data_IF_885267780297
#
_entry.id   IF_885267780297
#
_cell.length_a   1.000
_cell.length_b   1.000
_cell.length_c   1.000
_cell.angle_alpha   90.00
_cell.angle_beta   90.00
_cell.angle_gamma   90.00
#
_symmetry.space_group_name_H-M   'P 1'
#
loop_
_entity.id
_entity.type
_entity.pdbx_description
1 polymer ?
#
# COMPACT_ATOMS: atom_id res chain seq x y z
N UNK A 1 -2.19 13.14 -18.45
CA UNK A 1 -1.00 12.95 -18.25
C UNK A 1 0.07 12.26 -17.57
N UNK A 2 0.31 13.26 -16.29
CA UNK A 2 0.97 12.72 -15.27
C UNK A 2 1.07 11.86 -14.43
N UNK A 3 -0.95 10.96 -14.34
CA UNK A 3 -1.24 10.11 -13.81
C UNK A 3 -0.78 8.75 -14.62
N UNK A 4 -0.80 8.57 -15.61
CA UNK A 4 -0.44 8.10 -17.07
C UNK A 4 0.95 7.75 -16.87
N UNK A 5 2.38 8.92 -16.95
CA UNK A 5 3.54 8.87 -16.88
C UNK A 5 3.72 7.99 -15.32
N UNK A 6 3.16 8.46 -14.14
CA UNK A 6 3.22 7.92 -12.61
C UNK A 6 2.85 6.09 -12.94
N UNK A 7 1.96 5.75 -13.25
CA UNK A 7 1.81 4.63 -13.29
C UNK A 7 2.81 3.72 -14.31
N UNK A 8 2.74 4.26 -15.94
CA UNK A 8 3.99 3.90 -16.53
C UNK A 8 5.36 3.32 -15.71
N UNK A 9 5.51 4.58 -15.11
CA UNK A 9 6.92 4.73 -14.00
C UNK A 9 6.65 3.48 -12.80
N UNK A 10 5.35 3.56 -12.29
CA UNK A 10 5.17 2.15 -11.28
C UNK A 10 6.01 0.48 -11.93
N UNK A 11 5.02 0.67 -13.11
CA UNK A 11 5.14 -0.59 -14.04
C UNK A 11 6.54 -1.04 -14.73
N UNK A 12 7.46 -0.13 -14.49
CA UNK A 12 8.46 -0.21 -15.96
C UNK A 12 9.89 -0.08 -15.17
N UNK A 13 9.79 1.43 -13.48
CA UNK A 13 11.16 1.30 -13.01
C UNK A 13 11.04 0.11 -12.66
N UNK A 14 10.71 -0.80 -11.56
CA UNK A 14 11.19 -2.17 -10.92
C UNK A 14 11.74 -2.76 -11.84
N UNK A 15 11.70 -3.36 -13.04
CA UNK A 15 12.38 -3.46 -14.25
C UNK A 15 13.56 -3.20 -14.38
N UNK A 16 13.51 -1.91 -14.49
CA UNK A 16 15.12 -1.15 -14.90
C UNK A 16 16.22 -1.11 -13.73
N UNK A 17 15.82 -1.16 -12.53
CA UNK A 17 16.83 -1.13 -11.40
C UNK A 17 16.96 -2.16 -10.47
N UNK A 18 16.18 -3.12 -10.54
CA UNK A 18 15.87 -4.46 -9.56
C UNK A 18 17.26 -5.33 -10.37
N UNK A 19 17.38 -5.66 -11.66
CA UNK A 19 18.54 -6.46 -12.48
C UNK A 19 19.56 -6.51 -11.85
N UNK A 20 20.21 -5.44 -11.84
CA UNK A 20 21.40 -5.44 -11.24
C UNK A 20 21.91 -5.29 -10.15
N UNK A 21 20.69 -5.28 -9.05
CA UNK A 21 20.36 -5.87 -7.37
C UNK A 21 20.56 -7.37 -7.50
N UNK A 22 19.59 -7.70 -8.20
CA UNK A 22 19.27 -9.18 -8.49
C UNK A 22 20.39 -10.26 -8.74
N UNK A 23 21.14 -9.77 -9.66
CA UNK A 23 21.91 -10.71 -10.30
C UNK A 23 23.75 -10.35 -9.93
N UNK A 24 23.27 -9.77 -8.93
CA UNK A 24 24.64 -9.45 -7.48
C UNK A 24 24.45 -10.52 -6.69
N UNK A 25 23.65 -11.07 -6.24
CA UNK A 25 23.09 -12.12 -5.26
C UNK A 25 23.64 -11.50 -3.79
N UNK A 26 24.09 -10.76 -4.11
CA UNK A 26 24.50 -10.05 -2.22
C UNK A 26 22.82 -9.77 -1.49
N UNK A 27 22.34 -8.95 -1.78
CA UNK A 27 20.89 -8.46 -1.24
C UNK A 27 20.16 -9.40 -0.97
N UNK A 28 19.39 -9.31 0.21
CA UNK A 28 17.96 -10.10 0.47
C UNK A 28 16.90 -9.49 -0.53
N UNK A 29 15.66 -10.71 -1.14
CA UNK A 29 14.85 -9.90 -1.87
C UNK A 29 14.45 -9.44 -1.67
N UNK A 30 13.50 -8.84 -0.27
CA UNK A 30 12.84 -7.48 0.50
C UNK A 30 13.48 -6.63 0.16
N UNK A 31 14.88 -6.71 0.81
CA UNK A 31 15.81 -5.42 0.76
C UNK A 31 15.74 -4.76 -1.06
N UNK A 32 15.91 -5.77 -2.10
CA UNK A 32 15.67 -5.10 -3.46
C UNK A 32 13.68 -5.21 -3.75
N UNK A 33 13.11 -5.65 -3.37
CA UNK A 33 11.86 -5.10 -3.83
C UNK A 33 11.57 -3.74 -2.95
N UNK A 34 12.01 -3.38 -1.69
CA UNK A 34 11.74 -1.81 -1.31
C UNK A 34 12.82 -1.02 -2.44
N UNK A 35 13.91 -1.14 -2.33
CA UNK A 35 14.76 0.00 -3.21
C UNK A 35 13.59 -0.30 -4.87
N UNK A 36 13.18 -0.91 -5.15
CA UNK A 36 12.49 -0.81 -6.39
C UNK A 36 11.16 0.20 -5.87
N UNK A 37 10.55 0.60 -4.61
CA UNK A 37 9.36 0.87 -4.56
C UNK A 37 9.82 2.72 -3.91
N UNK A 38 11.29 2.57 -3.22
CA UNK A 38 11.66 3.37 -3.01
C UNK A 38 12.15 4.51 -4.23
N UNK A 39 12.30 3.84 -5.31
CA UNK A 39 12.56 4.32 -6.76
C UNK A 39 11.72 4.53 -7.33
N UNK A 40 10.55 3.89 -7.10
CA UNK A 40 8.93 4.91 -7.76
C UNK A 40 8.86 5.84 -6.97
N UNK A 41 8.70 5.72 -5.96
CA UNK A 41 8.17 6.79 -5.33
C UNK A 41 8.96 8.24 -5.22
N UNK A 42 10.37 8.26 -5.13
CA UNK A 42 11.03 9.12 -5.40
C UNK A 42 10.41 9.56 -7.17
N UNK A 43 10.80 8.92 -7.98
CA UNK A 43 10.44 9.10 -9.71
C UNK A 43 8.99 9.74 -9.27
N UNK A 44 8.16 9.44 -9.10
CA UNK A 44 6.55 9.95 -8.75
C UNK A 44 6.59 11.33 -8.02
N UNK A 45 7.09 11.85 -6.89
CA UNK A 45 7.44 12.70 -6.11
C UNK A 45 8.14 13.95 -7.25
N UNK A 46 8.90 13.58 -8.15
CA UNK A 46 9.68 14.16 -8.77
C UNK A 46 8.85 15.05 -10.14
N UNK A 47 7.35 13.63 -10.40
CA UNK A 47 6.84 13.94 -11.69
C UNK A 47 5.75 15.28 -10.76
N UNK A 48 5.26 14.85 -9.23
CA UNK A 48 4.26 16.03 -8.54
C UNK A 48 4.93 17.03 -8.64
N UNK A 49 6.46 17.26 -8.50
CA UNK A 49 6.83 18.41 -8.03
C UNK A 49 7.50 19.05 -9.77
N UNK A 50 7.60 18.37 -10.55
CA UNK A 50 7.49 19.37 -12.02
C UNK A 50 6.13 19.52 -12.31
N UNK A 51 5.24 18.95 -12.24
CA UNK A 51 3.68 19.26 -12.25
C UNK A 51 3.52 20.66 -12.06
N UNK A 52 3.99 20.62 -10.46
CA UNK A 52 3.53 21.80 -9.77
C UNK A 52 4.48 22.77 -10.53
N UNK A 53 5.44 23.11 -11.38
CA UNK A 53 6.43 23.81 -11.38
C UNK A 53 5.58 24.31 -13.10
N UNK A 54 4.79 23.48 -13.54
CA UNK A 54 4.01 23.71 -14.92
C UNK A 54 2.49 24.19 -15.19
N UNK A 55 2.09 24.94 -13.98
CA UNK A 55 1.10 25.10 -14.54
C UNK A 55 -0.11 24.90 -12.71
N UNK A 56 -1.32 24.74 -13.08
CA UNK A 56 -2.33 24.47 -11.99
C UNK A 56 -1.43 22.81 -11.72
N UNK A 57 -1.30 22.72 -10.31
CA UNK A 57 -0.37 21.62 -9.77
C UNK A 57 -2.00 20.35 -10.16
N UNK A 58 -1.09 19.23 -10.17
CA UNK A 58 -1.74 17.64 -10.14
C UNK A 58 -3.15 18.00 -9.52
N UNK A 59 -2.85 18.03 -8.65
CA UNK A 59 -4.48 18.11 -7.83
C UNK A 59 -5.61 19.27 -7.88
N UNK A 60 -5.02 20.20 -8.75
CA UNK A 60 -6.37 21.07 -8.88
C UNK A 60 -7.18 20.66 -10.25
N UNK A 61 -6.44 19.96 -11.03
CA UNK A 61 -6.80 19.20 -12.43
C UNK A 61 -7.56 18.15 -11.66
N UNK A 62 -7.41 17.39 -10.81
CA UNK A 62 -8.34 16.05 -10.15
C UNK A 62 -9.68 16.67 -9.78
N UNK A 63 -9.41 18.00 -8.80
CA UNK A 63 -10.27 18.22 -8.16
C UNK A 63 -11.75 19.33 -9.29
N UNK A 64 -10.95 19.79 -10.63
CA UNK A 64 -11.96 20.19 -11.21
C UNK A 64 -12.96 18.86 -11.92
N UNK A 65 -11.83 18.00 -12.36
CA UNK A 65 -12.80 17.09 -13.16
C UNK A 65 -13.52 16.17 -11.94
N UNK A 66 -12.99 15.89 -10.70
CA UNK A 66 -14.01 15.33 -9.74
C UNK A 66 -15.35 15.90 -9.19
N UNK A 67 -15.30 17.52 -9.01
CA UNK A 67 -16.50 18.33 -9.24
C UNK A 67 -17.18 18.31 -10.62
N UNK A 68 -17.02 17.97 -11.56
CA UNK A 68 -17.74 17.88 -12.70
C UNK A 68 -18.87 15.90 -12.70
N UNK A 69 -17.53 15.14 -12.35
CA UNK A 69 -18.00 13.82 -12.26
C UNK A 69 -19.11 13.56 -10.57
N UNK A 70 -18.78 14.21 -9.46
CA UNK A 70 -19.44 14.54 -8.48
C UNK A 70 -21.25 14.85 -8.72
N UNK A 71 -21.24 15.72 -9.71
CA UNK A 71 -22.66 16.63 -10.11
C UNK A 71 -23.50 15.57 -11.22
N UNK A 72 -22.82 15.15 -11.63
CA UNK A 72 -23.05 14.46 -12.83
C UNK A 72 -23.71 12.74 -11.82
N UNK A 73 -22.88 12.39 -10.50
CA UNK A 73 -23.33 11.00 -9.72
C UNK A 73 -24.18 11.83 -8.32
N UNK A 74 -24.44 12.63 -8.34
CA UNK A 74 -26.00 13.82 -7.71
C UNK A 74 -26.62 13.59 -8.00
N UNK A 75 -26.93 13.56 -9.79
CA UNK A 75 -27.88 13.79 -10.69
C UNK A 75 -28.25 12.19 -10.85
N UNK A 76 -27.88 11.14 -10.76
CA UNK A 76 -28.07 9.73 -10.94
C UNK A 76 -28.91 9.19 -10.46
N UNK A 77 -30.14 8.62 -10.58
CA UNK A 77 -31.32 8.20 -9.12
C UNK A 77 -30.93 6.76 -8.88
N UNK A 78 -30.33 5.62 -9.85
CA UNK A 78 -29.45 4.53 -9.66
C UNK A 78 -28.62 4.82 -8.20
N UNK A 79 -27.85 5.83 -8.31
CA UNK A 79 -26.82 5.95 -7.25
C UNK A 79 -27.17 6.92 -6.28
N UNK A 80 -28.38 7.80 -6.20
CA UNK A 80 -29.37 8.23 -5.05
C UNK A 80 -29.53 7.52 -3.87
N UNK A 81 -30.08 6.29 -4.54
CA UNK A 81 -30.78 5.34 -4.03
C UNK A 81 -30.04 4.59 -3.41
N UNK A 82 -28.93 3.57 -4.24
CA UNK A 82 -27.62 2.91 -3.45
C UNK A 82 -27.06 3.46 -2.12
N UNK A 83 -27.08 4.78 -2.18
CA UNK A 83 -26.60 5.66 -0.77
C UNK A 83 -27.84 5.86 -0.22
N UNK A 84 -29.00 5.71 -0.16
CA UNK A 84 -29.92 6.60 0.58
C UNK A 84 -29.77 8.18 0.37
N UNK A 85 -29.57 8.96 -0.19
CA UNK A 85 -29.51 10.21 -0.43
C UNK A 85 -30.80 10.82 -1.05
N UNK A 86 -31.84 10.14 -1.17
CA UNK A 86 -33.18 10.43 -1.50
C UNK A 86 -33.24 12.15 -0.88
N UNK A 87 -33.34 12.47 0.34
CA UNK A 87 -33.50 13.54 1.33
C UNK A 87 -32.99 14.19 1.25
N UNK A 88 -31.67 14.02 0.68
CA UNK A 88 -30.49 15.21 0.48
C UNK A 88 -30.71 16.45 -0.86
N UNK A 89 -30.52 17.29 -0.35
CA UNK A 89 -30.80 18.26 -2.06
C UNK A 89 -29.49 17.86 -2.81
N UNK A 90 -29.83 18.40 -4.30
CA UNK A 90 -28.76 18.21 -4.83
C UNK A 90 -27.04 18.90 -4.27
N UNK A 91 -27.19 19.82 -3.92
CA UNK A 91 -26.07 20.65 -3.44
C UNK A 91 -25.23 19.67 -2.50
N UNK A 92 -26.40 19.27 -1.48
CA UNK A 92 -25.60 18.14 -0.39
C UNK A 92 -25.18 16.86 -0.97
N UNK A 93 -26.32 16.45 -2.09
CA UNK A 93 -25.60 15.29 -2.87
C UNK A 93 -23.58 15.43 -3.30
N UNK A 94 -23.97 16.65 -4.28
CA UNK A 94 -22.62 16.88 -4.94
C UNK A 94 -21.85 17.01 -3.60
N UNK A 95 -21.80 17.51 -3.22
CA UNK A 95 -20.86 17.78 -1.75
C UNK A 95 -20.50 16.51 -1.35
N UNK A 96 -21.10 15.38 -1.45
CA UNK A 96 -20.86 14.23 -0.45
C UNK A 96 -20.54 13.21 -1.21
N UNK A 97 -20.00 13.71 -2.49
CA UNK A 97 -19.57 13.15 -4.09
C UNK A 97 -17.83 13.55 -3.59
N UNK A 98 -17.77 14.79 -4.04
CA UNK A 98 -17.16 16.06 -4.13
C UNK A 98 -15.88 15.52 -2.69
N UNK A 99 -16.56 15.10 -1.43
CA UNK A 99 -15.54 15.31 -0.44
C UNK A 99 -15.22 13.73 -0.45
N UNK A 100 -15.83 13.00 -1.02
CA UNK A 100 -15.10 11.37 -1.23
C UNK A 100 -14.44 11.30 -2.36
N UNK A 101 -14.07 11.96 -3.62
CA UNK A 101 -13.17 12.50 -4.22
C UNK A 101 -11.95 13.23 -3.66
N UNK A 102 -11.77 14.06 -2.83
CA UNK A 102 -10.75 14.50 -2.33
C UNK A 102 -10.60 13.72 -0.77
N UNK A 103 -11.35 12.84 -0.64
CA UNK A 103 -10.37 11.81 0.15
C UNK A 103 -9.75 10.40 -0.41
N UNK A 104 -10.44 10.38 -1.48
CA UNK A 104 -9.71 9.67 -2.42
C UNK A 104 -8.44 10.00 -2.78
N UNK A 105 -8.33 11.08 -3.26
CA UNK A 105 -7.42 11.84 -4.28
C UNK A 105 -6.05 12.39 -3.21
N UNK A 106 -6.76 12.80 -1.63
CA UNK A 106 -5.58 12.84 -0.60
C UNK A 106 -4.79 11.87 -0.49
N UNK A 107 -5.35 10.47 -0.44
CA UNK A 107 -4.72 9.04 -0.19
C UNK A 107 -3.59 8.56 -1.72
N UNK A 108 -3.32 9.38 -2.59
CA UNK A 108 -3.15 9.09 -4.07
C UNK A 108 -1.78 8.92 -3.59
N UNK A 109 -0.34 9.40 -2.57
CA UNK A 109 0.82 8.90 -2.54
C UNK A 109 0.87 7.78 -1.83
N UNK A 110 0.07 7.58 -1.18
CA UNK A 110 -0.32 6.39 -0.35
C UNK A 110 -0.72 4.88 -1.52
N UNK A 111 -1.64 5.36 -2.19
CA UNK A 111 -2.08 3.95 -3.10
C UNK A 111 -0.74 3.86 -4.47
N UNK A 112 -0.06 4.97 -4.63
CA UNK A 112 1.22 4.73 -5.45
C UNK A 112 1.93 4.24 -4.59
N UNK A 113 2.57 4.15 -3.44
CA UNK A 113 3.45 3.85 -2.86
C UNK A 113 3.07 1.95 -2.37
N UNK A 114 1.51 1.97 -2.55
CA UNK A 114 1.04 0.34 -2.02
C UNK A 114 1.75 -0.21 -3.59
N UNK A 115 0.36 0.02 -4.90
CA UNK A 115 1.00 -0.45 -5.68
C UNK A 115 2.05 -0.58 -6.44
N UNK A 116 3.32 0.40 -6.02
CA UNK A 116 4.92 0.11 -6.20
C UNK A 116 5.16 -1.12 -5.53
N UNK A 117 4.76 -0.98 -4.35
CA UNK A 117 5.52 -2.42 -3.47
C UNK A 117 4.63 -3.69 -4.13
N UNK A 118 3.59 -4.01 -4.81
CA UNK A 118 2.58 -5.04 -5.39
C UNK A 118 3.25 -5.16 -6.36
N UNK A 119 3.79 -4.46 -7.40
CA UNK A 119 4.68 -4.29 -8.90
C UNK A 119 5.91 -4.57 -8.38
N UNK A 120 6.57 -4.29 -7.41
CA UNK A 120 7.92 -4.39 -7.28
C UNK A 120 8.08 -5.80 -6.44
N UNK A 121 7.00 -6.54 -5.69
CA UNK A 121 7.43 -7.83 -5.51
C UNK A 121 7.26 -8.77 -6.22
N UNK A 122 5.95 -8.76 -7.83
CA UNK A 122 6.16 -9.51 -8.46
C UNK A 122 7.22 -8.93 -10.08
N UNK A 123 7.77 -8.39 -9.99
CA UNK A 123 8.46 -8.05 -10.91
C UNK A 123 9.94 -8.95 -10.23
N UNK A 124 10.30 -8.58 -9.18
CA UNK A 124 11.23 -9.58 -8.43
C UNK A 124 10.72 -11.00 -8.69
N UNK A 125 9.53 -11.30 -8.40
CA UNK A 125 9.34 -12.93 -9.02
C UNK A 125 9.66 -13.12 -10.01
N UNK A 126 9.21 -12.54 -11.55
CA UNK A 126 9.87 -12.42 -13.21
C UNK A 126 11.24 -12.47 -13.03
N UNK A 127 11.78 -11.34 -12.58
CA UNK A 127 13.16 -11.31 -12.54
C UNK A 127 14.35 -12.29 -12.17
N UNK A 128 13.53 -12.84 -11.18
CA UNK A 128 14.49 -13.94 -10.41
C UNK A 128 14.60 -14.92 -11.30
N UNK A 129 13.46 -15.29 -11.05
CA UNK A 129 13.18 -16.57 -12.26
C UNK A 129 13.98 -16.50 -13.80
N UNK A 130 13.76 -15.12 -14.80
CA UNK A 130 14.38 -15.26 -15.98
C UNK A 130 15.52 -15.50 -15.52
N UNK A 131 16.34 -14.57 -14.28
CA UNK A 131 18.00 -14.29 -14.52
C UNK A 131 18.45 -15.57 -13.46
N UNK A 132 17.56 -16.49 -12.80
CA UNK A 132 17.71 -17.42 -12.56
C UNK A 132 18.29 -18.35 -13.31
N UNK A 133 18.28 -18.38 -14.59
CA UNK A 133 18.38 -19.72 -15.44
C UNK A 133 20.08 -19.17 -16.05
N UNK A 134 20.32 -18.25 -15.37
CA UNK A 134 22.57 -18.21 -15.91
C UNK A 134 23.08 -17.58 -14.99
N UNK A 135 22.29 -17.24 -13.51
CA UNK A 135 23.18 -17.21 -12.65
C UNK A 135 22.85 -17.86 -11.03
N UNK A 136 23.35 -17.62 -9.82
CA UNK A 136 22.85 -18.06 -8.86
C UNK A 136 22.34 -16.69 -8.28
N UNK A 137 20.83 -16.78 -8.51
CA UNK A 137 20.18 -15.85 -7.83
C UNK A 137 19.26 -16.12 -6.24
N UNK A 138 19.26 -15.64 -5.53
CA UNK A 138 18.13 -15.62 -4.09
C UNK A 138 16.76 -15.49 -4.47
N UNK A 139 15.65 -17.07 -4.21
CA UNK A 139 14.43 -16.22 -4.68
C UNK A 139 13.80 -16.02 -3.51
N UNK A 140 12.72 -15.64 -3.94
CA UNK A 140 12.16 -14.88 -2.27
C UNK A 140 11.45 -16.10 -2.01
N UNK A 141 11.65 -15.96 -0.40
CA UNK A 141 10.68 -16.88 0.36
C UNK A 141 9.36 -16.91 0.40
N UNK A 142 8.89 -18.23 1.07
CA UNK A 142 7.50 -18.73 0.76
C UNK A 142 7.02 -16.70 1.60
N UNK A 143 5.47 -16.31 0.75
CA UNK A 143 5.10 -15.33 2.24
C UNK A 143 5.01 -15.81 3.42
N UNK A 144 4.74 -16.83 4.16
CA UNK A 144 4.29 -17.56 5.16
C UNK A 144 5.41 -16.79 5.74
N UNK A 145 6.98 -16.43 5.64
CA UNK A 145 8.08 -16.17 6.71
C UNK A 145 7.79 -14.40 6.27
N UNK A 146 7.31 -13.92 5.48
CA UNK A 146 7.62 -12.52 5.46
C UNK A 146 7.17 -11.82 6.96
N UNK A 147 8.13 -11.44 7.31
CA UNK A 147 8.12 -10.57 8.56
C UNK A 147 8.80 -8.92 8.39
N UNK A 148 8.00 -8.26 9.07
CA UNK A 148 8.97 -6.82 8.91
C UNK A 148 9.92 -6.44 9.67
N UNK A 149 11.55 -6.27 9.30
CA UNK A 149 12.45 -6.07 10.23
C UNK A 149 11.75 -5.48 11.56
N UNK A 150 12.92 -5.89 12.95
CA UNK A 150 12.42 -5.10 14.03
C UNK A 150 12.20 -3.56 14.35
N UNK A 151 12.94 -3.31 13.42
CA UNK A 151 12.72 -1.84 13.46
C UNK A 151 11.84 -0.73 13.48
N UNK A 152 10.85 -1.66 12.06
CA UNK A 152 10.13 -0.90 11.71
C UNK A 152 8.55 -0.22 12.57
N UNK A 153 8.51 -1.01 13.97
CA UNK A 153 7.79 0.26 14.70
C UNK A 153 8.04 1.57 15.52
N UNK A 154 9.63 1.18 15.31
CA UNK A 154 10.67 2.52 15.59
C UNK A 154 10.46 3.41 14.14
N UNK A 155 10.51 2.91 13.36
CA UNK A 155 10.27 3.52 12.33
C UNK A 155 8.65 4.24 11.99
N UNK A 156 7.68 3.34 12.48
CA UNK A 156 6.46 3.84 12.53
C UNK A 156 6.04 4.91 13.65
N UNK A 157 6.96 5.01 14.94
CA UNK A 157 6.92 5.76 15.99
C UNK A 157 7.65 7.06 15.73
N UNK A 158 8.51 7.48 14.86
CA UNK A 158 9.20 8.11 14.33
C UNK A 158 8.35 8.60 13.08
N UNK A 159 7.70 8.29 12.19
CA UNK A 159 7.03 8.86 11.20
C UNK A 159 5.78 9.21 12.23
N UNK A 160 5.41 9.15 13.04
CA UNK A 160 4.22 9.86 13.23
C UNK A 160 4.60 11.20 14.30
N UNK A 161 5.76 10.29 15.33
CA UNK A 161 6.26 11.73 15.91
C UNK A 161 7.06 13.11 14.82
N UNK A 162 6.96 12.84 13.71
CA UNK A 162 7.53 14.12 12.19
C UNK A 162 6.84 14.35 12.28
N UNK A 163 5.24 13.58 11.64
CA UNK A 163 3.89 14.53 11.77
C UNK A 163 3.22 15.51 12.60
N UNK A 164 3.58 14.73 14.21
CA UNK A 164 3.53 16.05 14.80
C UNK A 164 4.28 17.28 15.25
N UNK A 165 5.50 17.05 14.75
CA UNK A 165 6.47 18.15 14.70
C UNK A 165 6.01 18.70 13.49
N UNK A 166 5.80 18.38 12.47
CA UNK A 166 5.53 19.42 11.09
C UNK A 166 3.89 19.86 10.98
N UNK A 167 3.24 19.36 11.94
CA UNK A 167 1.89 20.02 12.79
C UNK A 167 1.70 20.56 13.44
N UNK A 168 2.57 20.59 14.38
CA UNK A 168 2.91 21.57 15.39
C UNK A 168 3.74 23.25 14.99
N UNK A 169 4.17 23.31 14.38
CA UNK A 169 4.83 23.93 12.80
C UNK A 169 4.25 25.16 11.94
N UNK A 170 2.98 24.54 12.18
CA UNK A 170 1.90 24.93 11.08
C UNK A 170 2.85 25.22 9.36
N UNK A 171 3.21 23.79 9.45
CA UNK A 171 4.21 23.48 8.26
C UNK A 171 3.31 22.93 7.33
N UNK A 172 2.45 22.02 7.63
CA UNK A 172 1.59 21.22 6.79
C UNK A 172 0.31 21.33 7.26
N UNK A 173 -0.94 20.69 6.63
CA UNK A 173 -2.04 20.47 7.13
C UNK A 173 -2.17 19.38 7.78
N UNK A 174 -2.85 19.40 9.13
CA UNK A 174 -2.26 17.69 9.77
C UNK A 174 -3.13 16.36 9.15
N UNK A 175 -4.24 16.50 8.89
CA UNK A 175 -5.07 15.69 8.87
C UNK A 175 -4.46 14.84 7.18
N UNK A 176 -4.06 15.43 6.29
CA UNK A 176 -3.62 14.83 5.03
C UNK A 176 -2.89 13.89 5.51
N UNK A 177 -1.84 14.03 6.43
CA UNK A 177 -0.43 13.64 6.45
C UNK A 177 -0.37 11.90 7.47
N UNK A 178 -1.45 12.46 8.42
CA UNK A 178 -1.71 11.20 9.31
C UNK A 178 -2.50 10.54 8.61
N UNK A 179 -3.56 10.86 7.82
CA UNK A 179 -4.04 10.52 6.45
C UNK A 179 -3.36 8.99 5.75
N UNK A 180 -2.29 9.70 5.62
CA UNK A 180 -1.43 8.63 4.60
C UNK A 180 -0.92 7.66 5.67
N UNK A 181 -0.11 8.08 6.89
CA UNK A 181 0.88 7.18 7.28
C UNK A 181 -0.13 6.28 7.97
N UNK A 182 -1.01 6.26 8.66
CA UNK A 182 -1.79 5.51 8.94
C UNK A 182 -2.68 4.44 7.96
N UNK A 183 -2.46 4.91 6.91
CA UNK A 183 -3.05 4.00 5.22
C UNK A 183 -1.85 3.14 4.98
N UNK A 184 -0.53 3.50 5.13
CA UNK A 184 0.78 2.72 4.83
C UNK A 184 0.78 2.01 6.08
N UNK A 185 0.39 2.03 7.12
CA UNK A 185 0.66 1.57 8.58
C UNK A 185 -0.41 0.07 8.47
N UNK A 186 -1.52 0.35 8.00
CA UNK A 186 -2.97 -0.34 7.80
C UNK A 186 -2.75 -1.66 6.62
N UNK A 187 -2.15 -0.91 5.77
CA UNK A 187 -1.51 -1.56 4.88
C UNK A 187 -0.55 -3.20 5.08
N UNK A 188 0.48 -2.26 5.42
CA UNK A 188 2.00 -2.92 6.12
C UNK A 188 1.34 -4.35 6.94
N UNK A 189 0.88 -3.24 8.56
CA UNK A 189 0.71 -4.80 9.22
C UNK A 189 -0.30 -5.84 8.73
N UNK A 190 -1.40 -5.03 8.03
CA UNK A 190 -2.62 -6.34 7.58
C UNK A 190 -1.47 -7.39 6.48
N UNK A 191 -0.93 -7.39 5.67
CA UNK A 191 0.06 -7.81 4.80
C UNK A 191 0.67 -8.84 5.78
N UNK A 192 1.67 -8.26 7.02
CA UNK A 192 1.76 -8.84 8.06
C UNK A 192 0.92 -9.99 8.89
N UNK A 193 0.33 -9.46 8.97
CA UNK A 193 -0.95 -10.64 9.97
C UNK A 193 -1.69 -11.69 8.33
N UNK A 194 -1.74 -11.21 7.25
CA UNK A 194 -1.96 -12.33 6.36
C UNK A 194 -1.10 -13.34 6.00
N UNK A 195 0.58 -13.28 6.53
CA UNK A 195 1.10 -13.60 6.45
C UNK A 195 1.58 -14.69 7.69
N UNK A 196 0.82 -14.30 9.16
CA UNK A 196 1.04 -14.90 10.20
C UNK A 196 -0.51 -16.34 9.90
N UNK A 197 -1.76 -16.04 9.02
CA UNK A 197 -2.99 -16.71 8.19
C UNK A 197 -1.87 -17.79 8.00
N UNK A 198 -1.25 -17.31 6.69
CA UNK A 198 -0.14 -18.71 6.11
C UNK A 198 0.39 -19.68 6.62
N UNK A 199 1.16 -18.69 7.84
CA UNK A 199 1.73 -19.58 8.88
C UNK A 199 1.02 -20.72 9.80
N UNK A 200 -0.16 -20.48 10.23
CA UNK A 200 -1.30 -21.12 10.81
C UNK A 200 -1.74 -22.25 9.92
N UNK A 201 -2.16 -21.86 8.90
CA UNK A 201 -2.88 -22.89 7.80
C UNK A 201 -1.78 -23.73 7.26
N UNK A 202 -0.48 -23.27 7.39
CA UNK A 202 0.74 -24.38 6.70
C UNK A 202 0.66 -25.19 7.82
N UNK A 203 0.95 -25.06 8.89
CA UNK A 203 1.03 -25.61 9.72
C UNK A 203 0.51 -26.95 10.42
N UNK A 204 -1.09 -26.86 9.95
CA UNK A 204 -2.61 -27.18 10.35
C UNK A 204 -2.66 -27.96 8.88
N UNK A 205 -1.68 -28.41 8.35
CA UNK A 205 -1.50 -29.06 6.80
C UNK A 205 -2.59 -28.43 5.96
N UNK A 206 -2.93 -27.52 6.01
CA UNK A 206 -4.68 -26.74 5.03
C UNK A 206 -4.25 -26.47 4.30
N UNK A 207 -4.41 -27.05 2.07
CA UNK A 207 -4.17 -26.36 1.26
C UNK A 207 -3.85 -24.62 1.15
N UNK A 208 -3.23 -24.68 0.74
CA UNK A 208 -2.77 -22.64 0.35
C UNK A 208 -4.16 -21.92 -0.26
N UNK A 209 -4.58 -22.73 -0.48
CA UNK A 209 -6.26 -21.83 -1.57
C UNK A 209 -7.00 -21.54 -0.58
N UNK A 210 -7.26 -22.53 0.44
CA UNK A 210 -7.59 -21.70 1.77
C UNK A 210 -7.37 -20.74 2.62
N UNK A 211 -6.27 -20.77 2.72
CA UNK A 211 -5.41 -19.65 3.37
C UNK A 211 -5.61 -18.43 2.45
N UNK A 212 -5.70 -18.37 1.25
CA UNK A 212 -5.39 -17.33 0.21
C UNK A 212 -7.15 -16.51 0.43
N UNK A 213 -8.27 -17.77 0.88
CA UNK A 213 -9.70 -17.56 0.57
C UNK A 213 -9.95 -16.53 2.10
N UNK A 214 -9.22 -16.91 3.40
CA UNK A 214 -9.48 -16.64 4.00
C UNK A 214 -9.37 -15.37 4.86
N UNK A 215 -7.38 -15.41 4.02
CA UNK A 215 -6.80 -13.86 3.88
C UNK A 215 -7.56 -12.67 2.83
N UNK A 216 -8.35 -13.09 1.61
CA UNK A 216 -8.99 -12.31 1.02
C UNK A 216 -10.77 -11.99 1.69
N UNK A 217 -11.31 -12.65 2.61
CA UNK A 217 -12.60 -12.36 3.15
C UNK A 217 -12.21 -11.56 4.22
N UNK A 218 -11.14 -11.95 5.18
CA UNK A 218 -10.91 -11.12 6.23
C UNK A 218 -10.30 -9.19 5.65
N UNK A 219 -9.48 -9.42 4.53
CA UNK A 219 -9.18 -7.79 3.87
C UNK A 219 -10.48 -7.32 3.28
N UNK A 220 -11.61 -7.82 2.84
CA UNK A 220 -12.92 -7.08 1.91
C UNK A 220 -13.55 -6.35 3.25
N UNK A 221 -13.43 -7.28 4.53
CA UNK A 221 -14.44 -6.98 5.71
C UNK A 221 -13.76 -5.85 6.54
N UNK A 222 -14.17 -4.82 7.11
CA UNK A 222 -13.64 -4.01 8.13
C UNK A 222 -13.39 -4.72 9.25
N UNK A 223 -14.11 -5.72 9.93
CA UNK A 223 -13.67 -6.26 11.12
C UNK A 223 -12.81 -6.89 10.94
N UNK A 224 -12.91 -7.92 9.56
CA UNK A 224 -11.44 -8.69 9.22
C UNK A 224 -9.97 -8.23 9.27
N UNK A 225 -10.33 -6.74 8.41
CA UNK A 225 -9.11 -5.97 8.07
C UNK A 225 -8.27 -5.16 9.55
N UNK A 226 -9.22 -5.35 10.34
CA UNK A 226 -8.65 -4.82 11.78
C UNK A 226 -8.22 -5.71 12.33
N UNK A 227 -8.45 -7.18 12.46
CA UNK A 227 -8.31 -8.51 13.04
C UNK A 227 -6.77 -8.60 12.10
N UNK A 228 -6.60 -8.38 10.77
CA UNK A 228 -5.49 -8.77 10.24
C UNK A 228 -3.76 -7.61 10.66
N UNK A 229 -4.78 -6.42 11.04
CA UNK A 229 -4.37 -5.60 11.31
C UNK A 229 -3.41 -5.44 12.92
N UNK A 230 -4.53 -6.53 13.73
CA UNK A 230 -3.94 -6.55 15.24
C UNK A 230 -2.80 -7.51 14.86
N UNK A 231 -2.85 -8.52 13.87
CA UNK A 231 -2.65 -9.77 14.06
C UNK A 231 -0.82 -9.63 13.54
N UNK A 232 -1.04 -8.59 12.99
CA UNK A 232 0.53 -8.14 12.40
C UNK A 232 1.30 -7.19 13.29
N UNK A 233 0.35 -6.69 14.25
CA UNK A 233 1.24 -5.96 14.94
C UNK A 233 1.56 -6.79 16.03
N UNK A 234 0.97 -8.07 16.64
CA UNK A 234 0.75 -8.91 17.55
C UNK A 234 2.49 -9.71 17.00
N UNK A 235 2.13 -10.01 15.87
CA UNK A 235 3.44 -10.65 14.97
C UNK A 235 4.91 -10.02 15.39
N UNK A 236 4.74 -8.95 15.25
CA UNK A 236 5.76 -7.80 15.14
C UNK A 236 6.19 -7.74 16.43
N UNK A 237 5.75 -7.42 17.59
CA UNK A 237 5.95 -7.31 18.59
C UNK A 237 6.59 -8.09 19.46
N UNK A 238 5.85 -9.53 19.47
CA UNK A 238 6.06 -10.99 20.24
C UNK A 238 6.78 -11.60 19.25
N UNK A 239 7.30 -11.74 18.11
CA UNK A 239 7.24 -12.53 17.39
C UNK A 239 6.85 -13.62 17.10
N UNK A 240 5.57 -13.96 17.03
CA UNK A 240 4.38 -14.74 16.94
C UNK A 240 4.74 -15.91 16.20
N UNK A 241 5.27 -15.73 14.72
CA UNK A 241 5.74 -16.76 13.90
C UNK A 241 6.97 -17.38 14.62
N UNK A 242 8.05 -16.97 15.50
CA UNK A 242 8.93 -17.71 15.74
C UNK A 242 8.28 -18.67 17.02
N UNK A 243 7.57 -18.37 18.08
CA UNK A 243 7.42 -18.80 18.71
C UNK A 243 6.10 -20.15 18.50
N UNK A 244 5.71 -19.99 17.57
CA UNK A 244 4.83 -20.84 16.90
C UNK A 244 5.24 -22.30 16.16
N UNK A 245 6.60 -21.66 15.54
CA UNK A 245 8.04 -22.68 14.83
C UNK A 245 8.39 -23.76 16.42
N UNK A 246 8.76 -22.60 17.61
CA UNK A 246 9.71 -23.53 18.42
C UNK A 246 8.55 -24.62 18.78
N UNK A 247 7.31 -24.37 19.48
CA UNK A 247 6.29 -25.05 19.82
C UNK A 247 6.12 -26.72 19.09
N UNK A 248 6.07 -26.12 17.44
CA UNK A 248 5.61 -27.51 16.67
C UNK A 248 7.07 -28.07 16.08
N UNK A 249 8.69 -27.64 17.05
CA UNK A 249 9.36 -28.90 16.73
C UNK A 249 10.45 -29.78 17.62
N UNK A 250 9.14 -29.76 18.93
CA UNK A 250 9.55 -30.35 19.83
C UNK A 250 7.88 -31.25 20.13
#
# INVERSE_FOLDING_TARGET
MYFILIFLLILALPFMVMPKDISAGKKSPYRVVINGVISVSAAAAVVFMAASLTGPGLFSRLMENASSAADRLASDPGIISAFNLEEATAAQRSEFFLASYESFISLAPVYIMVLAAVVSYIAYIILSRALGKHKEVRRMPPFREFSFPPGALMALVAMYFAGWIMTSSEMLESDMFYLNISAVFDFAFSIQGISVIFMLFHMKRIPKGFAAAAAAALWITFIGRNILLILGMIDMVLNLKLLIQLKNSK
#
